data_IF_873076779146
#
_entry.id   IF_873076779146
#
_cell.length_a   1.000
_cell.length_b   1.000
_cell.length_c   1.000
_cell.angle_alpha   90.00
_cell.angle_beta   90.00
_cell.angle_gamma   90.00
#
_symmetry.space_group_name_H-M   'P 1'
#
loop_
_entity.id
_entity.type
_entity.pdbx_description
1 polymer ?
#
# COMPACT_ATOMS: atom_id res chain seq x y z
N UNK A 1 -62.80 15.77 -23.10
CA UNK A 1 -61.38 16.68 -23.28
C UNK A 1 -61.02 17.36 -21.94
N UNK A 2 -60.41 17.04 -20.71
CA UNK A 2 -59.18 16.53 -20.10
C UNK A 2 -59.07 16.14 -18.92
N UNK A 3 -58.97 14.84 -18.79
CA UNK A 3 -58.34 14.18 -17.51
C UNK A 3 -56.97 14.99 -17.43
N UNK A 4 -56.90 15.67 -16.10
CA UNK A 4 -55.40 15.88 -15.81
C UNK A 4 -55.04 14.66 -14.93
N UNK A 5 -53.70 14.09 -15.26
CA UNK A 5 -52.83 13.18 -14.61
C UNK A 5 -52.13 13.75 -13.87
N UNK A 6 -51.77 13.90 -12.75
CA UNK A 6 -50.93 14.10 -11.99
C UNK A 6 -49.95 13.17 -11.85
N UNK A 7 -48.70 13.55 -12.18
CA UNK A 7 -47.34 12.39 -12.15
C UNK A 7 -47.19 12.92 -10.68
N UNK A 8 -47.14 11.25 -9.68
CA UNK A 8 -46.44 11.70 -8.46
C UNK A 8 -44.81 11.13 -9.03
N UNK A 9 -43.86 12.51 -8.81
CA UNK A 9 -42.72 12.05 -8.79
C UNK A 9 -42.26 11.13 -7.56
N UNK A 10 -42.02 9.71 -7.58
CA UNK A 10 -41.25 9.50 -6.65
C UNK A 10 -40.07 9.72 -6.53
N UNK A 11 -39.55 10.55 -5.48
CA UNK A 11 -37.75 10.98 -5.59
C UNK A 11 -37.45 9.64 -4.98
N UNK A 12 -36.69 9.33 -5.36
CA UNK A 12 -36.34 7.60 -4.98
C UNK A 12 -35.41 8.62 -4.03
N UNK A 13 -34.58 8.93 -3.14
CA UNK A 13 -33.60 9.02 -2.49
C UNK A 13 -32.73 7.72 -2.38
N UNK A 14 -31.71 8.26 -3.06
CA UNK A 14 -30.12 7.78 -2.99
C UNK A 14 -29.70 7.72 -1.60
N UNK A 15 -29.99 7.13 -0.80
CA UNK A 15 -29.44 7.36 0.24
C UNK A 15 -27.85 8.02 0.18
N UNK A 16 -27.18 9.25 0.53
CA UNK A 16 -25.94 9.41 0.13
C UNK A 16 -24.95 8.47 1.24
N UNK A 17 -24.16 8.03 0.63
CA UNK A 17 -23.05 6.72 1.59
C UNK A 17 -22.81 8.33 2.25
N UNK A 18 -22.46 7.77 3.52
CA UNK A 18 -21.69 8.89 4.50
C UNK A 18 -20.19 9.05 3.66
N UNK A 19 -19.32 9.89 3.11
CA UNK A 19 -18.34 9.72 2.87
C UNK A 19 -17.07 9.62 3.50
N UNK A 20 -17.02 8.20 4.41
CA UNK A 20 -16.19 7.39 5.10
C UNK A 20 -14.29 7.78 4.28
N UNK A 21 -13.51 7.95 5.77
CA UNK A 21 -12.08 8.12 5.69
C UNK A 21 -11.73 7.20 6.64
N UNK A 22 -10.12 7.11 6.26
CA UNK A 22 -9.07 6.44 7.04
C UNK A 22 -9.03 7.23 8.10
N UNK A 23 -8.18 6.61 9.33
CA UNK A 23 -7.36 7.06 10.18
C UNK A 23 -6.11 5.95 10.35
N UNK A 24 -5.07 6.16 10.06
CA UNK A 24 -4.13 5.20 10.87
C UNK A 24 -2.72 5.45 11.84
N UNK A 25 -2.53 4.56 12.37
CA UNK A 25 -1.58 4.89 13.72
C UNK A 25 -0.60 3.38 13.88
N UNK A 26 0.01 3.63 14.27
CA UNK A 26 1.47 2.88 14.30
C UNK A 26 2.07 2.67 15.74
N UNK A 27 3.24 1.95 16.06
CA UNK A 27 3.91 2.46 17.12
C UNK A 27 4.49 3.36 17.58
N UNK A 28 4.27 5.22 17.36
CA UNK A 28 3.85 5.76 18.33
C UNK A 28 2.91 6.20 19.27
N UNK A 29 1.76 5.67 18.28
CA UNK A 29 -0.08 5.57 18.72
C UNK A 29 0.38 7.76 18.04
N UNK A 30 0.68 7.97 17.35
CA UNK A 30 0.39 8.81 16.36
C UNK A 30 -0.98 9.13 15.24
N UNK A 31 -1.74 9.67 15.30
CA UNK A 31 -3.09 9.15 14.25
C UNK A 31 -2.85 10.13 12.94
N UNK A 32 -2.86 9.38 11.83
CA UNK A 32 -2.47 10.25 10.82
C UNK A 32 -3.57 9.87 9.92
N UNK A 33 -4.19 10.88 9.48
CA UNK A 33 -5.18 10.85 8.04
C UNK A 33 -4.62 10.16 7.08
N UNK A 34 -6.40 9.80 6.10
CA UNK A 34 -5.83 9.19 5.06
C UNK A 34 -5.21 9.56 3.87
N UNK A 35 -4.74 10.66 3.98
CA UNK A 35 -4.20 11.46 3.20
C UNK A 35 -3.24 11.69 3.53
N UNK A 36 -2.51 11.26 4.66
CA UNK A 36 -1.22 11.18 5.19
C UNK A 36 -0.72 9.81 5.35
N UNK A 37 -0.73 9.09 4.55
CA UNK A 37 -0.78 7.58 5.01
C UNK A 37 0.56 7.20 4.48
N UNK A 38 0.98 8.15 3.74
CA UNK A 38 2.73 8.36 3.20
C UNK A 38 3.90 8.89 4.13
N UNK A 39 3.07 10.06 4.59
CA UNK A 39 3.88 10.29 5.67
C UNK A 39 3.99 9.63 6.93
N UNK A 40 2.76 8.81 6.97
CA UNK A 40 3.00 7.77 7.41
C UNK A 40 4.21 6.60 7.57
N UNK A 41 3.95 6.26 6.40
CA UNK A 41 4.57 5.36 6.18
C UNK A 41 6.29 5.68 6.24
N UNK A 42 6.52 6.92 5.48
CA UNK A 42 8.04 6.93 5.94
C UNK A 42 8.49 7.60 7.35
N UNK A 43 7.61 7.66 8.15
CA UNK A 43 8.07 8.51 9.35
C UNK A 43 7.62 7.16 10.33
N UNK A 44 6.90 6.07 10.55
CA UNK A 44 6.76 5.02 11.32
C UNK A 44 6.77 3.71 10.74
N UNK A 45 7.35 3.05 9.59
CA UNK A 45 7.45 2.25 8.92
C UNK A 45 8.52 2.25 8.52
N UNK A 46 8.93 3.03 7.57
CA UNK A 46 10.26 2.68 6.97
C UNK A 46 11.59 3.16 8.28
N UNK A 47 11.32 3.65 9.10
CA UNK A 47 12.69 3.77 9.94
C UNK A 47 13.14 2.73 10.83
N UNK A 48 12.15 2.30 11.01
CA UNK A 48 12.06 0.76 12.02
C UNK A 48 12.66 -0.82 11.17
N UNK A 49 13.18 -0.63 9.65
CA UNK A 49 14.01 -1.90 9.09
C UNK A 49 15.09 -2.18 10.02
N UNK A 50 15.01 -3.16 10.55
CA UNK A 50 16.21 -3.69 11.42
C UNK A 50 16.64 -5.52 10.91
N UNK A 51 17.86 -5.57 11.30
CA UNK A 51 18.62 -7.12 11.32
C UNK A 51 17.62 -7.93 12.29
N UNK A 52 17.01 -7.39 13.07
CA UNK A 52 16.63 -8.53 14.02
C UNK A 52 14.70 -8.07 14.28
N UNK A 53 14.25 -9.32 13.91
CA UNK A 53 12.49 -9.21 13.49
C UNK A 53 11.84 -8.61 15.08
N UNK A 54 11.17 -7.58 15.00
CA UNK A 54 10.72 -7.27 15.76
C UNK A 54 8.69 -7.04 15.22
N UNK A 55 7.67 -6.25 16.04
CA UNK A 55 6.80 -6.54 14.98
C UNK A 55 6.22 -4.61 15.61
N UNK A 56 5.41 -4.44 14.16
CA UNK A 56 5.18 -3.42 13.86
C UNK A 56 3.69 -3.17 13.65
N UNK A 57 2.78 -2.97 14.77
CA UNK A 57 1.66 -2.72 15.14
C UNK A 57 0.90 -1.66 14.22
N UNK A 58 0.11 -1.71 13.11
CA UNK A 58 -0.33 -0.70 11.86
C UNK A 58 -2.13 -0.58 12.73
N UNK A 59 -2.85 0.21 13.15
CA UNK A 59 -4.54 0.37 12.97
C UNK A 59 -4.94 1.28 12.11
N UNK A 60 -5.80 0.81 11.10
CA UNK A 60 -6.52 1.39 10.53
C UNK A 60 -7.58 1.53 10.74
N UNK A 61 -8.68 2.71 11.30
CA UNK A 61 -10.00 2.64 11.42
C UNK A 61 -10.35 3.62 10.34
N UNK A 62 -11.45 2.94 10.15
CA UNK A 62 -12.77 3.65 9.28
C UNK A 62 -13.92 4.65 9.92
N UNK A 63 -13.86 5.95 9.36
CA UNK A 63 -14.24 7.29 10.10
C UNK A 63 -15.57 7.38 9.07
N UNK A 64 -16.78 7.35 9.52
CA UNK A 64 -17.81 7.93 8.78
C UNK A 64 -18.84 8.84 9.23
N UNK A 65 -18.85 9.94 9.45
CA UNK A 65 -19.71 10.77 10.14
C UNK A 65 -18.96 11.37 11.66
N UNK A 66 -17.91 11.23 11.47
CA UNK A 66 -16.44 11.43 12.47
C UNK A 66 -16.72 10.48 13.29
N UNK A 67 -17.47 9.31 12.86
CA UNK A 67 -17.57 8.26 13.84
C UNK A 67 -16.36 6.95 13.45
N UNK A 68 -16.25 6.67 14.51
CA UNK A 68 -15.46 4.84 14.31
C UNK A 68 -16.35 3.87 13.89
N UNK A 69 -16.47 3.35 12.64
CA UNK A 69 -17.73 2.22 12.29
C UNK A 69 -16.81 0.75 11.79
N UNK A 70 -15.25 1.42 11.94
CA UNK A 70 -14.47 -0.30 11.51
C UNK A 70 -12.98 0.49 12.26
N UNK A 71 -12.79 -1.07 12.74
CA UNK A 71 -10.97 -0.99 12.91
C UNK A 71 -10.60 -2.52 12.77
N UNK A 72 -9.24 -2.23 11.34
CA UNK A 72 -8.58 -3.21 10.86
C UNK A 72 -7.28 -3.10 11.69
N UNK A 73 -6.78 -3.91 12.41
CA UNK A 73 -5.52 -3.98 13.13
C UNK A 73 -4.08 -5.24 11.99
N UNK A 74 -3.26 -4.70 11.67
CA UNK A 74 -2.17 -5.24 10.65
C UNK A 74 -1.06 -5.04 11.57
N UNK A 75 -0.10 -6.46 11.30
CA UNK A 75 1.17 -6.67 12.19
C UNK A 75 2.22 -6.64 10.93
N UNK A 76 3.12 -6.13 11.04
CA UNK A 76 4.18 -6.24 10.01
C UNK A 76 6.19 -6.77 10.63
N UNK A 77 6.64 -7.45 10.04
CA UNK A 77 7.74 -8.01 10.59
C UNK A 77 8.62 -6.56 9.89
N UNK A 78 9.50 -6.23 10.95
CA UNK A 78 10.18 -4.89 11.14
C UNK A 78 11.83 -5.55 10.09
N UNK A 79 11.73 -6.80 10.45
CA UNK A 79 12.92 -7.34 8.96
C UNK A 79 13.00 -7.47 7.91
N UNK A 80 11.95 -7.29 7.03
CA UNK A 80 11.95 -7.48 5.58
C UNK A 80 10.26 -6.45 5.79
N UNK A 81 9.84 -5.89 6.46
CA UNK A 81 8.03 -5.72 6.50
C UNK A 81 7.05 -6.37 5.83
N UNK A 82 7.51 -7.52 6.11
CA UNK A 82 6.12 -8.60 5.41
C UNK A 82 4.90 -8.31 6.70
N UNK A 83 3.86 -8.75 5.87
CA UNK A 83 2.54 -8.53 6.73
C UNK A 83 2.40 -9.94 7.29
N UNK A 84 2.24 -10.03 8.76
CA UNK A 84 2.38 -11.78 9.52
C UNK A 84 1.23 -11.92 10.03
N UNK A 85 0.54 -10.67 10.34
CA UNK A 85 -0.75 -10.88 11.29
C UNK A 85 -2.16 -9.90 10.51
N UNK A 86 -3.08 -10.28 10.14
CA UNK A 86 -4.53 -9.23 10.11
C UNK A 86 -5.34 -9.70 11.20
N UNK A 87 -6.14 -8.54 11.64
CA UNK A 87 -6.99 -8.47 13.22
C UNK A 87 -5.98 -9.93 14.07
N UNK A 88 -6.47 -11.02 14.44
CA UNK A 88 -5.53 -12.26 15.20
C UNK A 88 -5.51 -13.06 14.47
N UNK A 89 -5.74 -13.41 12.99
CA UNK A 89 -5.24 -14.14 12.50
C UNK A 89 -3.86 -14.13 11.96
N UNK A 90 -2.84 -15.13 12.53
CA UNK A 90 -1.51 -15.37 11.71
C UNK A 90 -1.86 -15.99 10.11
N UNK A 91 -0.74 -15.22 9.62
CA UNK A 91 -0.76 -15.54 7.73
C UNK A 91 -0.03 -16.37 8.11
N UNK A 92 -1.01 -18.03 7.15
CA UNK A 92 0.37 -18.83 6.89
C UNK A 92 0.72 -18.37 5.75
N UNK A 93 2.31 -18.98 5.32
CA UNK A 93 2.77 -18.96 3.93
C UNK A 93 1.90 -18.77 3.02
N UNK A 94 0.79 -19.56 2.59
CA UNK A 94 0.04 -19.70 1.45
C UNK A 94 -1.00 -18.41 1.61
N UNK A 95 -0.87 -18.01 2.59
CA UNK A 95 -1.33 -16.46 2.58
C UNK A 95 -0.98 -14.85 2.58
N UNK A 96 0.86 -15.40 2.54
CA UNK A 96 1.32 -14.48 2.44
C UNK A 96 1.77 -14.45 1.15
N UNK A 97 1.68 -14.92 0.46
CA UNK A 97 2.16 -14.93 -1.43
C UNK A 97 1.54 -14.15 -1.61
N UNK A 98 2.44 -13.70 -2.82
CA UNK A 98 1.76 -12.69 -3.97
C UNK A 98 1.68 -13.60 -5.04
N UNK A 99 0.03 -14.21 -5.09
CA UNK A 99 -0.16 -15.01 -6.30
C UNK A 99 -0.60 -13.62 -7.97
N UNK A 100 -1.01 -14.21 -8.74
CA UNK A 100 -1.08 -13.70 -9.59
C UNK A 100 -2.32 -13.07 -10.13
N UNK A 101 -3.38 -13.18 -9.25
CA UNK A 101 -4.49 -12.82 -9.39
C UNK A 101 -4.80 -11.08 -9.83
N UNK A 102 -5.87 -11.21 -10.54
CA UNK A 102 -6.10 -9.87 -11.17
C UNK A 102 -6.26 -8.62 -10.42
N UNK A 103 -5.70 -8.09 -9.54
CA UNK A 103 -6.39 -7.44 -8.61
C UNK A 103 -5.95 -5.80 -9.17
N UNK A 104 -7.13 -5.06 -9.07
CA UNK A 104 -6.96 -3.31 -9.50
C UNK A 104 -6.83 -2.71 -7.72
N UNK A 105 -5.91 -1.77 -7.84
CA UNK A 105 -5.00 -1.08 -6.81
C UNK A 105 -5.91 0.26 -7.22
N UNK A 106 -6.97 0.64 -6.17
CA UNK A 106 -7.55 1.93 -5.88
C UNK A 106 -7.77 2.36 -4.36
N UNK A 107 -8.09 3.59 -4.36
CA UNK A 107 -8.89 3.88 -3.18
C UNK A 107 -10.09 3.13 -3.09
N UNK A 108 -10.76 2.68 -3.92
CA UNK A 108 -12.17 2.12 -3.21
C UNK A 108 -11.70 0.57 -3.21
N UNK A 109 -10.81 0.65 -3.83
CA UNK A 109 -10.20 -1.47 -3.49
C UNK A 109 -9.50 -1.40 -2.32
N UNK A 110 -8.98 -0.09 -1.75
CA UNK A 110 -8.45 -0.21 -0.04
C UNK A 110 -9.75 0.09 1.20
N UNK A 111 -10.41 0.70 0.50
CA UNK A 111 -11.79 0.14 1.31
C UNK A 111 -12.43 -0.82 1.20
N UNK A 112 -12.22 -1.43 0.43
CA UNK A 112 -13.51 -2.71 -0.12
C UNK A 112 -12.41 -3.83 0.69
N UNK A 113 -11.14 -3.47 0.83
CA UNK A 113 -10.23 -4.99 1.02
C UNK A 113 -10.43 -4.04 3.25
N UNK A 114 -10.38 -3.25 3.37
CA UNK A 114 -10.51 -2.93 5.00
C UNK A 114 -12.00 -3.56 5.07
N UNK A 115 -13.16 -3.30 4.51
CA UNK A 115 -14.54 -3.28 5.21
C UNK A 115 -14.09 -4.96 5.29
N UNK A 116 -13.75 -6.20 4.18
CA UNK A 116 -13.78 -7.45 4.28
C UNK A 116 -12.77 -7.97 5.35
N UNK A 117 -12.10 -7.36 5.75
CA UNK A 117 -10.77 -7.89 6.75
C UNK A 117 -10.97 -7.46 7.53
N UNK A 118 -12.12 -6.91 8.11
CA UNK A 118 -12.58 -6.81 9.57
C UNK A 118 -12.74 -8.75 10.00
N UNK A 119 -13.30 -9.20 9.09
CA UNK A 119 -13.55 -10.60 9.29
C UNK A 119 -12.91 -11.26 8.39
N UNK A 120 -11.52 -11.19 8.68
CA UNK A 120 -10.54 -11.84 7.85
C UNK A 120 -10.95 -13.14 7.69
N UNK A 121 -10.74 -13.99 8.91
CA UNK A 121 -11.05 -15.58 8.68
C UNK A 121 -12.73 -15.91 8.18
N UNK A 122 -13.29 -15.11 7.64
CA UNK A 122 -14.49 -15.28 7.15
C UNK A 122 -14.33 -15.75 5.36
N UNK A 123 -12.96 -14.78 4.99
CA UNK A 123 -12.63 -14.28 4.13
C UNK A 123 -12.27 -16.15 2.94
N UNK A 124 -12.48 -16.31 1.70
CA UNK A 124 -11.88 -17.63 1.40
C UNK A 124 -10.95 -17.09 1.30
N UNK A 125 -9.42 -18.23 0.67
CA UNK A 125 -8.07 -17.69 0.66
C UNK A 125 -7.49 -17.25 -0.46
N UNK A 126 -8.21 -16.73 -1.69
CA UNK A 126 -8.07 -15.49 -2.27
C UNK A 126 -8.34 -13.95 -2.19
N UNK A 127 -9.98 -14.06 -1.36
CA UNK A 127 -9.74 -12.68 -1.13
C UNK A 127 -8.76 -12.65 0.21
N UNK A 128 -8.13 -13.20 0.99
CA UNK A 128 -7.20 -13.15 2.06
C UNK A 128 -6.01 -12.36 1.51
N UNK A 129 -5.59 -13.32 0.33
CA UNK A 129 -4.35 -13.06 -0.44
C UNK A 129 -4.36 -11.70 -0.71
N UNK A 130 -5.75 -11.38 -1.76
CA UNK A 130 -5.95 -9.97 -2.09
C UNK A 130 -6.02 -9.09 -1.62
N UNK A 131 -6.02 -9.23 -0.46
CA UNK A 131 -6.46 -8.20 0.78
C UNK A 131 -4.74 -7.79 0.72
N UNK A 132 -4.31 -8.63 1.74
CA UNK A 132 -2.86 -8.79 1.70
C UNK A 132 -1.96 -7.89 1.00
N UNK A 133 -2.40 -8.55 -0.23
CA UNK A 133 -1.57 -7.85 -1.19
C UNK A 133 -1.99 -5.97 -1.73
N UNK A 134 -3.10 -5.75 -1.08
CA UNK A 134 -3.53 -4.40 -0.90
C UNK A 134 -3.01 -3.89 0.26
N UNK A 135 -3.10 -4.19 1.27
CA UNK A 135 -2.40 -3.76 2.23
C UNK A 135 -0.97 -3.66 2.39
N UNK A 136 -0.20 -4.47 1.93
CA UNK A 136 1.46 -4.43 1.30
C UNK A 136 1.67 -3.24 0.78
N UNK A 137 0.60 -3.22 -0.67
CA UNK A 137 0.91 -2.16 -1.42
C UNK A 137 1.13 -0.54 -0.74
N UNK A 138 -0.18 -0.03 -0.30
CA UNK A 138 -0.28 0.89 0.67
C UNK A 138 1.05 1.08 1.62
N UNK A 139 1.27 0.04 2.53
CA UNK A 139 1.93 -0.05 3.88
C UNK A 139 3.49 -0.60 3.34
N UNK A 140 4.09 -1.96 3.00
CA UNK A 140 5.14 -2.65 3.07
C UNK A 140 5.79 -1.98 1.60
N UNK A 141 5.31 -1.76 0.68
CA UNK A 141 5.77 -1.45 -1.13
C UNK A 141 6.27 -0.35 -0.76
N UNK A 142 5.29 0.50 -0.35
CA UNK A 142 5.54 1.90 -0.03
C UNK A 142 6.67 2.38 0.53
N UNK A 143 6.99 1.76 1.39
CA UNK A 143 7.88 1.70 2.73
C UNK A 143 9.22 1.51 2.20
N UNK A 144 9.11 0.33 0.89
CA UNK A 144 10.03 -0.62 0.32
C UNK A 144 10.95 0.18 -1.10
N UNK A 145 9.66 1.02 -1.70
CA UNK A 145 10.04 2.13 -3.17
C UNK A 145 9.57 3.36 -3.21
N UNK A 146 10.71 3.82 -3.69
CA UNK A 146 9.96 5.72 -4.05
C UNK A 146 8.88 5.36 -5.07
N UNK A 147 8.82 4.59 -6.19
CA UNK A 147 7.93 4.46 -7.11
C UNK A 147 6.84 4.00 -6.59
N UNK A 148 6.65 3.27 -6.01
CA UNK A 148 5.32 2.72 -5.04
C UNK A 148 4.50 3.78 -4.61
N UNK A 149 5.66 4.23 -3.46
CA UNK A 149 5.16 5.83 -2.48
C UNK A 149 4.34 6.32 -3.51
N UNK A 150 5.00 7.01 -4.24
CA UNK A 150 4.23 8.18 -5.26
C UNK A 150 3.20 7.55 -5.93
N UNK A 151 3.17 6.40 -6.60
CA UNK A 151 2.03 5.63 -7.27
C UNK A 151 0.68 5.61 -5.63
N UNK A 152 1.31 4.70 -4.72
CA UNK A 152 -0.16 4.65 -3.46
C UNK A 152 -0.62 6.19 -3.28
N UNK A 153 0.03 7.28 -3.05
CA UNK A 153 0.05 8.56 -2.35
C UNK A 153 -1.38 8.68 -3.98
N UNK A 154 -0.78 8.60 -5.73
CA UNK A 154 -2.27 9.00 -5.98
C UNK A 154 -3.36 8.30 -6.22
N UNK A 155 -3.41 7.19 -5.68
CA UNK A 155 -4.46 5.84 -5.99
C UNK A 155 -5.01 6.80 -4.60
N UNK A 156 -4.79 7.41 -3.60
CA UNK A 156 -5.25 7.66 -2.24
C UNK A 156 -6.19 8.64 -2.76
N UNK A 157 -5.59 9.41 -4.14
CA UNK A 157 -6.45 10.95 -4.18
C UNK A 157 -7.59 10.67 -4.69
N UNK A 158 -7.62 9.21 -5.32
CA UNK A 158 -8.92 8.52 -5.36
C UNK A 158 -9.15 9.12 -7.47
N UNK A 159 -8.58 8.92 -8.03
CA UNK A 159 -8.78 9.65 -9.52
C UNK A 159 -8.56 8.35 -10.71
N UNK A 160 -7.57 7.61 -9.72
CA UNK A 160 -7.13 6.65 -11.06
C UNK A 160 -7.02 4.68 -10.43
N UNK A 161 -6.96 3.77 -11.66
CA UNK A 161 -6.56 2.84 -10.71
C UNK A 161 -5.04 2.02 -11.48
N UNK A 162 -4.53 1.17 -10.63
CA UNK A 162 -3.17 0.59 -10.78
C UNK A 162 -3.85 -1.36 -10.92
N UNK A 163 -3.14 -1.91 -12.04
CA UNK A 163 -2.93 -3.29 -12.41
C UNK A 163 -1.78 -3.83 -11.44
N UNK A 164 -2.14 -4.17 -10.24
CA UNK A 164 -0.95 -4.74 -9.36
C UNK A 164 -0.21 -6.13 -9.90
N UNK A 165 -0.51 -6.28 -11.06
CA UNK A 165 0.56 -7.34 -11.69
C UNK A 165 1.56 -6.66 -12.90
N UNK A 166 1.34 -5.65 -12.92
CA UNK A 166 2.00 -4.57 -13.53
C UNK A 166 3.66 -4.48 -12.48
N UNK A 167 3.23 -4.34 -11.24
CA UNK A 167 4.62 -4.06 -10.43
C UNK A 167 5.06 -5.49 -9.70
N UNK A 168 4.59 -6.84 -9.81
CA UNK A 168 4.87 -7.79 -8.91
C UNK A 168 6.21 -7.98 -9.54
N UNK A 169 6.85 -7.85 -10.83
CA UNK A 169 8.32 -7.73 -11.25
C UNK A 169 9.48 -6.88 -10.44
N UNK A 170 8.84 -6.05 -9.99
CA UNK A 170 9.52 -5.01 -9.09
C UNK A 170 9.46 -5.16 -7.44
N UNK A 171 8.78 -5.72 -7.35
CA UNK A 171 8.47 -5.94 -5.95
C UNK A 171 9.47 -7.38 -5.69
N UNK A 172 9.53 -8.12 -6.24
CA UNK A 172 9.68 -10.14 -6.28
C UNK A 172 11.53 -9.63 -6.49
N UNK A 173 11.78 -8.03 -6.38
CA UNK A 173 13.41 -8.51 -6.75
C UNK A 173 14.23 -7.04 -5.59
N UNK A 174 13.25 -6.59 -4.84
CA UNK A 174 13.75 -5.54 -3.71
C UNK A 174 14.89 -6.31 -3.21
N UNK A 175 15.20 -7.67 -2.31
CA UNK A 175 16.41 -8.10 -2.02
C UNK A 175 17.51 -7.93 -3.47
N UNK A 176 17.27 -8.42 -4.15
CA UNK A 176 18.39 -8.00 -5.61
C UNK A 176 18.81 -6.91 -5.85
N UNK A 177 17.75 -5.36 -6.02
CA UNK A 177 18.48 -4.52 -6.28
C UNK A 177 18.62 -3.74 -4.66
N UNK A 178 18.62 -3.73 -3.41
CA UNK A 178 19.13 -4.03 -2.38
C UNK A 178 20.55 -4.55 -2.08
N UNK A 179 20.92 -5.69 -2.29
CA UNK A 179 22.37 -6.08 -2.59
C UNK A 179 22.85 -5.29 -3.89
N UNK A 180 22.60 -4.99 -4.85
CA UNK A 180 22.92 -4.15 -5.86
C UNK A 180 23.52 -2.96 -5.91
N UNK A 181 22.49 -2.09 -4.95
CA UNK A 181 23.39 -1.01 -4.33
C UNK A 181 24.05 -1.26 -3.05
N UNK A 182 24.20 -1.50 -1.92
CA UNK A 182 25.28 -1.93 -1.34
C UNK A 182 26.45 -2.40 -2.10
N UNK A 183 26.52 -3.25 -2.84
CA UNK A 183 27.93 -3.50 -3.74
C UNK A 183 28.72 -2.10 -4.79
N UNK A 184 27.41 -1.30 -5.05
CA UNK A 184 28.09 -0.11 -5.30
C UNK A 184 28.19 1.23 -4.32
N UNK A 185 27.86 1.08 -3.00
CA UNK A 185 28.41 2.27 -2.00
C UNK A 185 27.15 3.52 -2.49
N UNK A 186 25.92 2.72 -3.02
CA UNK A 186 24.87 3.89 -2.68
C UNK A 186 23.76 3.71 -1.89
N UNK A 187 24.24 4.32 -0.42
CA UNK A 187 23.40 3.37 0.63
C UNK A 187 23.35 4.82 1.76
N UNK A 188 24.31 5.67 1.55
CA UNK A 188 24.63 6.12 2.86
C UNK A 188 23.44 7.16 3.94
N UNK A 189 22.24 7.48 3.39
CA UNK A 189 21.32 7.96 3.82
C UNK A 189 19.96 7.17 3.80
N UNK A 190 20.11 5.61 3.86
CA UNK A 190 19.20 4.27 3.61
C UNK A 190 19.06 3.77 4.81
N UNK A 191 17.86 3.38 5.02
CA UNK A 191 17.32 2.02 6.17
C UNK A 191 17.78 0.83 6.09
N UNK A 192 18.47 0.53 6.51
CA UNK A 192 18.89 -1.38 6.54
C UNK A 192 18.45 -2.68 7.20
N UNK A 193 18.45 -3.59 7.01
CA UNK A 193 18.15 -4.45 7.52
C UNK A 193 17.79 -5.90 6.86
N UNK A 194 16.97 -6.71 7.20
CA UNK A 194 16.96 -8.21 6.75
C UNK A 194 18.61 -8.98 7.46
N UNK A 195 18.46 -10.27 7.81
CA UNK A 195 19.22 -11.51 8.33
C UNK A 195 20.56 -10.95 8.28
N UNK A 196 20.85 -10.29 6.82
CA UNK A 196 22.01 -10.39 7.24
C UNK A 196 22.49 -8.74 6.49
N UNK A 197 21.48 -7.70 7.14
CA UNK A 197 21.79 -6.06 6.48
C UNK A 197 21.79 -6.13 5.09
N UNK A 198 21.02 -6.75 4.31
CA UNK A 198 21.07 -6.84 2.88
C UNK A 198 19.51 -6.26 2.23
N UNK A 199 19.01 -5.66 2.77
CA UNK A 199 17.93 -4.84 2.38
C UNK A 199 17.70 -3.64 2.54
N UNK A 200 17.49 -2.96 1.33
CA UNK A 200 17.77 -1.35 1.76
C UNK A 200 15.87 -0.10 1.55
N UNK A 201 15.97 0.37 2.28
CA UNK A 201 14.35 1.37 1.96
C UNK A 201 14.54 2.27 2.19
N UNK A 202 13.86 3.66 1.40
CA UNK A 202 12.85 2.99 0.09
C UNK A 202 14.30 2.95 -1.22
N UNK A 203 14.31 2.14 -1.91
CA UNK A 203 14.50 1.62 -3.23
C UNK A 203 14.33 2.57 -3.83
N UNK A 204 15.75 3.80 -4.80
CA UNK A 204 15.01 4.73 -5.51
C UNK A 204 15.13 4.45 -7.16
N UNK A 205 14.65 5.09 -7.59
CA UNK A 205 14.83 4.92 -9.30
C UNK A 205 16.14 4.93 -9.73
N UNK A 206 17.45 5.71 -9.06
CA UNK A 206 18.89 5.44 -9.58
C UNK A 206 19.00 3.82 -9.51
N UNK A 207 18.83 3.61 -8.48
CA UNK A 207 19.08 2.05 -7.75
C UNK A 207 18.46 1.22 -8.86
N UNK A 208 16.98 1.69 -9.34
CA UNK A 208 16.82 0.61 -10.36
C UNK A 208 17.22 0.88 -11.85
N UNK A 209 17.63 1.70 -12.37
CA UNK A 209 18.78 1.91 -13.57
C UNK A 209 19.80 1.42 -13.36
N UNK A 210 20.53 1.63 -12.54
CA UNK A 210 21.86 0.92 -12.00
C UNK A 210 21.56 -0.59 -11.76
N UNK A 211 20.48 -0.94 -11.40
CA UNK A 211 20.69 -2.79 -11.04
C UNK A 211 20.10 -2.56 -12.70
N UNK A 212 19.62 -2.36 -13.30
CA UNK A 212 18.90 -2.84 -14.97
C UNK A 212 20.26 -3.00 -15.84
N UNK A 213 21.54 -1.65 -14.99
CA UNK A 213 22.64 -1.86 -16.24
C UNK A 213 23.35 -3.01 -16.13
N UNK A 214 23.26 -3.11 -14.61
CA UNK A 214 24.22 -4.62 -13.98
C UNK A 214 24.00 -6.17 -14.49
N UNK A 215 22.26 -5.72 -14.43
CA UNK A 215 21.68 -7.07 -14.69
C UNK A 215 21.02 -7.34 -15.77
N UNK A 216 21.26 -6.77 -17.41
CA UNK A 216 20.45 -6.65 -18.30
C UNK A 216 19.39 -7.80 -18.45
N UNK A 217 19.41 -9.26 -18.31
CA UNK A 217 18.75 -10.45 -18.31
C UNK A 217 17.62 -10.33 -17.56
N UNK A 218 17.67 -9.79 -16.72
CA UNK A 218 16.60 -9.64 -15.39
C UNK A 218 16.05 -8.06 -14.97
N UNK A 219 16.02 -7.32 -16.41
CA UNK A 219 14.86 -5.69 -16.01
C UNK A 219 13.77 -5.72 -15.40
N UNK A 220 14.17 -4.56 -14.27
CA UNK A 220 12.90 -4.05 -14.15
C UNK A 220 12.36 -2.65 -14.80
N UNK A 221 10.54 -3.32 -15.29
CA UNK A 221 10.19 -2.01 -15.50
C UNK A 221 9.47 -1.44 -14.34
N UNK A 222 9.43 -0.10 -14.11
CA UNK A 222 8.89 0.70 -13.39
C UNK A 222 7.30 1.19 -14.27
N UNK A 223 6.57 0.70 -14.18
CA UNK A 223 4.83 1.28 -15.08
C UNK A 223 5.22 2.56 -14.87
N UNK A 224 4.66 3.46 -15.87
CA UNK A 224 4.49 4.90 -15.47
C UNK A 224 3.08 4.42 -14.75
N UNK A 225 2.44 5.38 -13.59
CA UNK A 225 0.94 5.47 -13.19
C UNK A 225 0.37 6.38 -14.39
N UNK A 226 -0.94 5.07 -14.87
CA UNK A 226 -2.01 5.83 -15.10
C UNK A 226 -2.65 7.03 -14.61
N UNK A 227 -1.87 7.64 -13.58
CA UNK A 227 -2.47 8.24 -13.06
C UNK A 227 -2.20 9.87 -13.43
N UNK A 228 -3.32 10.47 -13.59
CA UNK A 228 -3.56 12.23 -14.58
C UNK A 228 -3.36 13.06 -13.13
N UNK A 229 -2.30 12.84 -12.37
CA UNK A 229 -1.39 14.14 -11.05
C UNK A 229 -0.61 13.29 -10.54
N UNK A 230 0.86 13.51 -10.37
CA UNK A 230 1.29 14.72 -10.58
C UNK A 230 2.60 15.33 -11.44
N UNK A 231 2.20 15.89 -12.30
CA UNK A 231 2.91 16.05 -13.33
C UNK A 231 3.31 17.79 -12.93
N UNK A 232 2.44 18.47 -11.72
CA UNK A 232 2.71 19.95 -11.27
C UNK A 232 2.99 19.53 -9.70
N UNK A 233 3.94 18.92 -9.74
CA UNK A 233 4.44 19.08 -7.98
C UNK A 233 5.92 18.47 -7.95
N UNK A 234 6.62 19.82 -8.34
CA UNK A 234 8.01 20.17 -7.99
C UNK A 234 9.05 19.10 -8.97
N UNK A 235 8.77 18.85 -10.16
CA UNK A 235 10.18 18.68 -10.73
C UNK A 235 10.87 20.25 -10.62
N UNK A 236 10.95 20.81 -9.54
CA UNK A 236 11.99 22.09 -8.41
C UNK A 236 12.98 21.96 -8.71
N UNK A 237 14.33 21.98 -9.45
CA UNK A 237 15.70 22.59 -10.43
C UNK A 237 15.77 23.07 -8.71
N UNK A 238 16.71 22.60 -7.84
CA UNK A 238 17.74 23.59 -7.16
C UNK A 238 19.27 22.61 -7.35
#
# INVERSE_FOLDING_TARGET
MKTLIGLLFAVLGGGAYADCTFQVSGPSNHTYSEQDIITFVTSEIRPVLAKTSTLIPIRIAKVCDGSVVGTLQLTMDSEDYYIVQVQQHHLSEEESKYTDSNLTLSRAGLDEALDKSISFDGLSLQDRQDAVKTFAFYFAESARFTDIENIANALLAGNCTQDWTKYAHLLRRWARISKNALQHGDVSDLFHGGVNDNLLAPISQTMIVNYNAANPADQVSVPAPSCERLQNAQFGAQ
#
